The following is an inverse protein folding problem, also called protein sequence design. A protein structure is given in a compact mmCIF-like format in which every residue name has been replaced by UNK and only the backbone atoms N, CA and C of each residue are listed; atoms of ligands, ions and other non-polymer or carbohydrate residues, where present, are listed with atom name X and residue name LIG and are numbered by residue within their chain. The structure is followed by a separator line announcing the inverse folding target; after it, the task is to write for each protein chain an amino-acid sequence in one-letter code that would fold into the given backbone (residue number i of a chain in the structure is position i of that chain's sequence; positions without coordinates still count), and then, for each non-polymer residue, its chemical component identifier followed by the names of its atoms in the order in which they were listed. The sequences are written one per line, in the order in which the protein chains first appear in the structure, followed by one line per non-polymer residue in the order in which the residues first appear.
data_IF_249189488250
#
_entry.id   IF_249189488250
#
_cell.length_a   1.000
_cell.length_b   1.000
_cell.length_c   1.000
_cell.angle_alpha   90.00
_cell.angle_beta   90.00
_cell.angle_gamma   90.00
#
_symmetry.space_group_name_H-M   'P 1'
#
loop_
_entity.id
_entity.type
_entity.pdbx_description
1 polymer ?
#
# COMPACT_ATOMS: atom_id res chain seq x y z
N UNK A 1 -2.16 -12.34 -19.21
CA UNK A 1 -1.85 -13.27 -17.83
C UNK A 1 -3.13 -13.11 -17.39
N UNK A 2 -4.11 -14.22 -16.80
CA UNK A 2 -5.11 -13.89 -16.50
C UNK A 2 -4.67 -13.66 -14.59
N UNK A 3 -5.41 -12.83 -13.94
CA UNK A 3 -5.08 -12.55 -12.56
C UNK A 3 -6.75 -12.74 -11.40
N UNK A 4 -6.50 -12.87 -10.68
CA UNK A 4 -7.54 -13.00 -9.55
C UNK A 4 -7.88 -11.53 -9.32
N UNK A 5 -9.43 -11.32 -9.35
CA UNK A 5 -10.22 -10.42 -9.62
C UNK A 5 -10.18 -9.51 -8.15
N UNK A 6 -10.03 -10.80 -6.45
CA UNK A 6 -9.99 -10.53 -5.50
C UNK A 6 -8.86 -10.22 -4.93
N UNK A 7 -7.20 -10.86 -5.60
CA UNK A 7 -5.96 -10.49 -4.74
C UNK A 7 -5.09 -10.03 -5.46
N UNK A 8 -5.52 -10.00 -6.68
CA UNK A 8 -4.60 -9.80 -8.03
C UNK A 8 -3.37 -10.84 -8.39
N UNK A 9 -3.70 -12.60 -7.86
CA UNK A 9 -2.30 -13.09 -7.99
C UNK A 9 -2.80 -13.96 -9.24
N UNK A 10 -1.58 -14.10 -10.00
CA UNK A 10 -1.83 -14.45 -11.43
C UNK A 10 -2.11 -16.04 -11.27
N UNK A 11 -2.80 -16.25 -11.79
CA UNK A 11 -3.60 -17.25 -12.65
C UNK A 11 -2.80 -18.24 -13.23
N UNK A 12 -2.07 -19.33 -12.74
CA UNK A 12 -1.29 -20.11 -13.67
C UNK A 12 -1.88 -21.62 -14.10
N UNK A 13 -2.55 -21.89 -13.28
CA UNK A 13 -3.35 -23.56 -13.06
C UNK A 13 -4.87 -23.03 -12.37
N UNK A 14 -5.97 -23.74 -12.84
CA UNK A 14 -7.11 -23.47 -12.54
C UNK A 14 -7.97 -21.91 -11.87
N UNK A 15 -8.71 -22.22 -10.83
CA UNK A 15 -9.20 -20.93 -10.58
C UNK A 15 -10.86 -21.72 -10.32
N UNK A 16 -11.56 -20.29 -9.33
CA UNK A 16 -13.13 -20.51 -9.54
C UNK A 16 -13.38 -19.11 -10.25
N UNK A 17 -14.60 -19.74 -11.19
CA UNK A 17 -15.25 -18.64 -12.38
C UNK A 17 -16.38 -18.64 -11.73
N UNK A 18 -16.97 -16.69 -11.80
CA UNK A 18 -18.38 -17.08 -11.07
C UNK A 18 -18.56 -15.19 -11.69
N UNK A 19 -19.59 -15.80 -13.07
CA UNK A 19 -19.68 -15.04 -14.21
C UNK A 19 -18.66 -14.54 -14.76
N UNK A 20 -18.14 -12.86 -14.76
CA UNK A 20 -16.82 -12.66 -15.46
C UNK A 20 -15.92 -12.49 -14.60
N UNK A 21 -16.04 -12.48 -13.19
CA UNK A 21 -15.07 -12.57 -12.16
C UNK A 21 -14.53 -14.45 -12.20
N UNK A 22 -12.98 -13.97 -11.70
CA UNK A 22 -11.55 -15.20 -11.39
C UNK A 22 -11.42 -15.04 -10.51
N UNK A 23 -11.45 -16.12 -9.52
CA UNK A 23 -10.82 -16.18 -8.56
C UNK A 23 -9.21 -17.40 -8.61
N UNK A 24 -8.83 -17.34 -7.26
CA UNK A 24 -7.49 -18.46 -7.69
C UNK A 24 -7.93 -19.19 -6.97
N UNK A 25 -8.75 -19.70 -6.08
CA UNK A 25 -9.27 -19.87 -4.83
C UNK A 25 -10.68 -19.88 -4.43
N UNK A 26 -11.66 -21.16 -3.86
CA UNK A 26 -12.82 -20.76 -2.90
C UNK A 26 -12.86 -19.54 -1.77
N UNK A 27 -12.06 -19.19 -0.75
CA UNK A 27 -11.41 -18.11 -0.02
C UNK A 27 -11.57 -17.10 -0.94
N UNK A 28 -11.48 -16.60 -2.05
CA UNK A 28 -11.18 -15.96 -2.51
C UNK A 28 -12.66 -14.99 -3.30
N UNK A 29 -13.14 -16.56 -3.97
CA UNK A 29 -14.35 -16.02 -4.68
C UNK A 29 -15.69 -15.82 -3.09
N UNK A 30 -15.66 -16.58 -2.13
CA UNK A 30 -16.15 -16.12 -1.23
C UNK A 30 -16.23 -14.32 -0.45
N UNK A 31 -14.78 -14.37 -0.60
CA UNK A 31 -14.22 -12.82 -0.41
C UNK A 31 -15.00 -11.59 -1.70
N UNK A 32 -14.92 -12.25 -2.52
CA UNK A 32 -15.02 -11.60 -3.97
C UNK A 32 -16.85 -11.07 -4.66
N UNK A 33 -17.62 -11.63 -3.43
CA UNK A 33 -19.01 -10.89 -3.19
C UNK A 33 -19.16 -9.32 -3.53
N UNK A 34 -18.03 -9.11 -2.62
CA UNK A 34 -18.23 -7.38 -2.65
C UNK A 34 -17.86 -6.92 -3.91
N UNK A 35 -17.05 -7.41 -4.52
CA UNK A 35 -16.60 -6.77 -6.22
C UNK A 35 -17.99 -6.94 -7.31
N UNK A 36 -19.08 -7.99 -6.89
CA UNK A 36 -20.10 -8.43 -7.52
C UNK A 36 -21.29 -6.94 -7.13
N UNK A 37 -21.12 -6.01 -6.15
CA UNK A 37 -22.06 -5.48 -5.42
C UNK A 37 -21.40 -4.08 -5.69
N UNK A 38 -20.24 -3.74 -5.43
CA UNK A 38 -19.36 -2.20 -5.58
C UNK A 38 -19.95 -1.99 -7.17
N UNK A 39 -20.39 -2.64 -8.05
CA UNK A 39 -20.30 -2.00 -9.30
C UNK A 39 -22.08 -1.75 -9.60
N UNK A 40 -22.54 -2.27 -8.10
CA UNK A 40 -24.17 -1.43 -8.21
C UNK A 40 -24.23 0.00 -7.45
N UNK A 41 -22.99 0.52 -7.04
CA UNK A 41 -22.80 2.11 -6.17
C UNK A 41 -22.42 2.65 -7.59
N UNK A 42 -23.35 4.15 -7.62
CA UNK A 42 -23.66 4.80 -8.32
C UNK A 42 -21.96 5.80 -7.82
N UNK A 43 -21.20 5.88 -9.08
CA UNK A 43 -20.05 6.87 -9.04
C UNK A 43 -19.97 8.23 -8.68
N UNK A 44 -21.21 8.90 -8.72
CA UNK A 44 -21.40 10.15 -7.96
C UNK A 44 -21.31 9.76 -6.47
N UNK A 45 -22.48 9.24 -6.00
CA UNK A 45 -22.54 9.13 -4.37
C UNK A 45 -20.99 8.40 -4.08
N UNK A 46 -20.43 7.58 -4.53
CA UNK A 46 -18.96 6.88 -4.71
C UNK A 46 -18.08 8.57 -4.30
N UNK A 47 -17.70 9.32 -5.42
CA UNK A 47 -17.22 10.15 -5.42
C UNK A 47 -17.39 11.27 -4.01
N UNK A 48 -18.45 11.45 -3.73
CA UNK A 48 -19.09 12.20 -2.71
C UNK A 48 -18.32 11.81 -1.57
N UNK A 49 -18.60 10.21 -1.59
CA UNK A 49 -18.36 9.77 0.14
C UNK A 49 -16.35 9.83 0.00
N UNK A 50 -16.19 9.67 -0.98
CA UNK A 50 -14.59 9.22 -0.92
C UNK A 50 -14.39 11.25 -0.59
N UNK A 51 -14.98 12.00 -1.20
CA UNK A 51 -14.39 13.53 -0.44
C UNK A 51 -14.94 13.80 0.31
N UNK A 52 -16.21 13.03 1.25
CA UNK A 52 -16.16 13.62 2.63
C UNK A 52 -15.33 12.60 3.56
N UNK A 53 -14.95 11.32 2.88
CA UNK A 53 -14.11 10.94 3.97
C UNK A 53 -12.49 11.50 3.66
N UNK A 54 -11.75 11.90 2.87
CA UNK A 54 -10.83 12.72 2.78
C UNK A 54 -10.63 13.85 3.02
N UNK A 55 -11.75 14.87 3.28
CA UNK A 55 -11.84 16.05 4.25
C UNK A 55 -11.99 15.42 5.90
N UNK A 56 -12.05 14.48 6.01
CA UNK A 56 -12.78 14.00 7.79
C UNK A 56 -11.56 14.01 8.52
N UNK A 57 -12.00 13.06 9.53
CA UNK A 57 -10.69 13.45 10.72
C UNK A 57 -9.95 12.03 10.54
N UNK A 58 -8.27 12.28 10.88
CA UNK A 58 -7.41 11.24 10.57
C UNK A 58 -7.54 9.84 11.74
N UNK A 59 -7.90 8.80 10.38
CA UNK A 59 -8.11 7.72 11.60
C UNK A 59 -6.96 7.19 12.92
N UNK A 60 -5.82 7.92 12.64
CA UNK A 60 -4.65 7.31 13.10
C UNK A 60 -4.45 8.63 14.94
N UNK A 61 -4.82 9.94 14.64
CA UNK A 61 -4.37 10.59 15.49
C UNK A 61 -5.55 11.44 15.58
N UNK A 62 -7.22 11.11 15.23
CA UNK A 62 -8.16 12.22 15.13
C UNK A 62 -7.76 13.69 14.87
N UNK A 63 -6.80 14.23 14.25
CA UNK A 63 -6.61 15.29 14.05
C UNK A 63 -7.27 15.65 12.74
N UNK A 64 -6.74 17.59 12.69
CA UNK A 64 -7.79 17.35 11.03
C UNK A 64 -7.13 16.88 10.10
N UNK A 65 -8.50 16.93 8.81
CA UNK A 65 -7.93 16.38 7.61
C UNK A 65 -7.23 17.28 6.82
N UNK A 66 -7.12 17.15 5.73
CA UNK A 66 -7.49 15.90 4.62
C UNK A 66 -6.19 14.58 5.13
N UNK A 67 -6.95 13.27 4.74
CA UNK A 67 -6.41 12.29 4.75
C UNK A 67 -6.37 11.52 3.86
N UNK A 68 -5.18 10.78 3.39
CA UNK A 68 -4.50 10.47 2.23
C UNK A 68 -3.53 9.29 1.95
N UNK A 69 -3.49 8.76 0.90
CA UNK A 69 -2.89 7.13 1.18
C UNK A 69 -1.03 7.84 1.21
N UNK A 70 -0.57 7.08 2.53
CA UNK A 70 0.90 7.58 2.81
C UNK A 70 1.74 6.11 2.92
N UNK A 71 2.29 5.89 1.38
CA UNK A 71 3.07 5.14 1.72
C UNK A 71 4.25 4.59 2.71
N UNK A 72 5.08 3.76 3.42
CA UNK A 72 6.33 3.75 4.50
C UNK A 72 7.05 2.65 3.51
N UNK A 73 8.11 2.85 3.23
CA UNK A 73 9.27 1.59 2.51
C UNK A 73 9.89 1.06 3.79
N UNK A 74 9.99 -0.03 4.36
CA UNK A 74 11.11 -0.42 5.34
C UNK A 74 12.03 -1.51 4.61
N UNK A 75 13.48 -1.44 5.13
CA UNK A 75 14.50 -2.16 4.30
C UNK A 75 14.98 -3.27 5.81
N UNK A 76 15.16 -4.12 5.99
CA UNK A 76 16.28 -4.52 7.08
C UNK A 76 17.06 -5.82 6.17
N UNK A 77 17.96 -5.71 6.52
CA UNK A 77 19.39 -6.47 5.81
C UNK A 77 20.12 -7.24 7.58
N UNK A 78 20.47 -8.80 6.84
CA UNK A 78 21.59 -9.39 8.14
C UNK A 78 22.19 -10.25 7.19
N UNK A 79 23.25 -9.73 6.99
CA UNK A 79 24.95 -10.37 6.36
C UNK A 79 24.40 -10.60 4.59
N UNK A 80 23.01 -11.83 4.70
CA UNK A 80 22.92 -12.25 3.44
C UNK A 80 21.71 -12.05 3.15
N UNK A 81 21.11 -11.45 4.27
CA UNK A 81 18.79 -11.75 4.29
C UNK A 81 18.57 -10.32 3.94
N UNK A 82 18.55 -10.05 2.53
CA UNK A 82 17.43 -8.33 2.79
C UNK A 82 16.14 -8.72 2.79
N UNK A 83 15.22 -8.08 3.24
CA UNK A 83 13.67 -7.89 3.31
C UNK A 83 13.33 -6.35 3.04
N UNK A 84 12.72 -6.46 2.44
CA UNK A 84 11.41 -5.15 2.09
C UNK A 84 10.13 -5.29 2.56
N UNK A 85 9.50 -4.29 2.69
CA UNK A 85 8.17 -3.97 2.95
C UNK A 85 7.59 -2.82 2.90
N UNK A 86 6.52 -2.83 1.89
CA UNK A 86 5.42 -1.49 1.55
C UNK A 86 4.39 -1.60 2.67
N UNK A 87 4.28 -0.67 3.28
CA UNK A 87 3.14 -0.62 4.08
C UNK A 87 2.40 0.54 3.45
N UNK A 88 1.08 0.66 2.96
CA UNK A 88 0.14 1.87 2.13
C UNK A 88 -0.73 2.11 3.83
N UNK A 89 -1.08 3.23 4.06
CA UNK A 89 -1.76 3.55 5.35
C UNK A 89 -2.85 5.12 4.96
N UNK A 90 -3.80 4.99 5.21
CA UNK A 90 -4.85 6.01 4.90
C UNK A 90 -4.85 6.63 6.37
N UNK A 91 -3.90 7.63 6.60
CA UNK A 91 -3.84 9.18 7.20
C UNK A 91 -3.57 10.16 7.26
N UNK A 92 -3.51 11.19 8.08
CA UNK A 92 -3.11 12.69 7.47
C UNK A 92 -1.74 12.88 7.14
N UNK A 93 -1.23 13.92 6.50
CA UNK A 93 0.34 14.26 6.13
C UNK A 93 1.17 14.09 7.69
N UNK A 94 0.70 14.79 7.92
CA UNK A 94 1.58 14.28 10.03
C UNK A 94 1.83 12.83 10.41
N UNK A 95 0.85 12.16 10.16
CA UNK A 95 1.01 10.60 10.06
C UNK A 95 1.97 9.91 9.36
N UNK A 96 1.57 10.64 8.48
CA UNK A 96 2.29 9.33 6.67
C UNK A 96 3.53 10.23 7.06
N UNK A 97 4.30 11.39 7.34
CA UNK A 97 5.91 11.64 7.27
C UNK A 97 6.32 11.18 8.57
N UNK A 98 5.51 11.15 9.74
CA UNK A 98 5.86 10.31 11.02
C UNK A 98 6.37 8.86 10.40
N UNK A 99 5.63 8.17 9.84
CA UNK A 99 5.28 6.83 9.53
C UNK A 99 6.68 6.54 8.44
N UNK A 100 7.07 7.49 7.62
CA UNK A 100 7.73 7.30 6.26
C UNK A 100 9.38 7.85 6.95
N UNK A 101 9.60 8.63 8.13
CA UNK A 101 10.75 9.25 8.97
C UNK A 101 11.10 7.91 9.74
N UNK A 102 10.44 7.22 10.62
CA UNK A 102 10.12 5.96 10.89
C UNK A 102 10.96 4.85 10.07
N UNK A 103 10.26 4.46 9.50
CA UNK A 103 10.33 3.52 8.10
C UNK A 103 12.23 3.88 7.37
N UNK A 104 12.19 5.07 7.20
CA UNK A 104 13.83 5.70 6.63
C UNK A 104 14.35 5.64 7.87
N UNK A 105 14.56 5.57 9.36
CA UNK A 105 15.60 5.68 10.14
C UNK A 105 15.74 3.66 10.18
N UNK A 106 14.45 2.98 10.48
CA UNK A 106 14.90 1.74 10.74
C UNK A 106 15.70 1.43 9.57
N UNK A 107 15.37 1.97 8.12
CA UNK A 107 16.08 1.24 6.76
C UNK A 107 17.61 1.56 7.29
N UNK A 108 18.28 2.44 7.56
CA UNK A 108 19.11 3.50 7.79
C UNK A 108 20.28 2.54 8.78
N UNK A 109 19.05 2.30 10.26
CA UNK A 109 20.05 1.69 11.11
C UNK A 109 20.07 -0.33 10.97
N UNK A 110 19.54 -0.64 10.04
CA UNK A 110 18.84 -2.27 10.11
C UNK A 110 19.16 -2.63 8.49
N UNK A 111 19.09 -1.61 7.59
CA UNK A 111 19.72 -2.13 5.92
C UNK A 111 21.25 -2.33 5.74
N UNK A 112 21.89 -1.78 6.89
CA UNK A 112 23.38 -1.43 6.28
C UNK A 112 24.55 -3.06 6.79
N UNK A 113 23.41 -3.96 7.03
CA UNK A 113 24.41 -5.37 7.55
C UNK A 113 24.31 -6.10 6.46
N UNK A 114 24.08 -6.08 5.11
CA UNK A 114 23.84 -6.82 4.49
C UNK A 114 25.36 -6.67 3.32
N UNK A 115 26.19 -7.23 3.36
CA UNK A 115 27.33 -6.91 2.37
C UNK A 115 26.88 -7.67 1.15
N UNK A 116 27.17 -7.62 -0.43
CA UNK A 116 27.40 -5.92 -0.64
C UNK A 116 26.37 -4.79 -1.01
N UNK A 117 25.65 -5.59 -1.10
CA UNK A 117 24.23 -4.75 -1.37
C UNK A 117 23.41 -3.91 -0.40
N UNK A 118 23.63 -3.66 0.65
CA UNK A 118 23.07 -3.19 1.84
C UNK A 118 23.28 -1.60 1.85
N UNK A 119 24.78 -1.59 1.32
CA UNK A 119 25.84 -0.30 1.08
C UNK A 119 25.06 0.56 -0.34
N UNK A 120 24.36 -0.03 -1.12
CA UNK A 120 23.92 0.62 -2.61
C UNK A 120 22.63 0.89 -2.86
N UNK A 121 22.02 -0.44 -2.25
CA UNK A 121 20.23 -0.43 -2.07
C UNK A 121 19.78 0.73 -0.71
N UNK A 122 20.62 0.95 0.19
CA UNK A 122 19.88 1.50 1.46
C UNK A 122 20.10 3.05 0.76
N UNK A 123 21.09 3.82 0.74
CA UNK A 123 20.83 4.89 -0.11
C UNK A 123 19.84 5.54 -0.94
N UNK A 124 19.36 4.34 -2.12
CA UNK A 124 18.51 4.81 -3.05
C UNK A 124 17.45 4.63 -2.50
N UNK A 125 16.96 3.36 -1.32
CA UNK A 125 15.35 3.61 -0.66
C UNK A 125 15.76 4.93 0.19
N UNK A 126 16.43 5.43 1.11
CA UNK A 126 16.43 6.39 1.69
C UNK A 126 16.42 8.10 0.60
N UNK A 127 16.73 7.61 -0.63
CA UNK A 127 16.51 8.65 -1.75
C UNK A 127 15.09 8.81 -2.11
N UNK A 128 14.76 7.38 -2.43
CA UNK A 128 12.78 7.31 -2.77
C UNK A 128 12.27 8.01 -1.61
N UNK A 129 12.49 7.92 -0.15
CA UNK A 129 11.03 8.03 0.77
C UNK A 129 11.67 9.71 0.91
N UNK A 130 12.99 10.29 0.71
CA UNK A 130 12.84 11.98 0.64
C UNK A 130 12.43 12.13 -0.77
N UNK A 131 12.29 11.43 -1.91
CA UNK A 131 11.55 12.07 -2.83
C UNK A 131 9.60 12.01 -2.29
N UNK A 132 9.81 10.66 -1.98
CA UNK A 132 7.97 10.65 -2.04
C UNK A 132 7.81 12.10 -0.29
N UNK A 133 8.82 12.29 0.41
CA UNK A 133 8.74 13.34 0.96
C UNK A 133 8.32 15.18 0.58
N UNK A 134 8.76 15.18 -0.72
CA UNK A 134 8.80 15.93 -1.49
C UNK A 134 7.93 16.00 -2.72
N UNK A 135 7.40 15.09 -3.09
CA UNK A 135 6.36 14.73 -4.43
C UNK A 135 4.74 14.97 -3.71
N UNK A 136 4.18 15.32 -4.14
CA UNK A 136 2.08 15.47 -3.73
C UNK A 136 2.41 14.35 -4.16
N UNK A 137 1.44 13.66 -2.80
CA UNK A 137 0.49 12.09 -2.91
C UNK A 137 0.13 11.89 -4.66
N UNK A 138 0.28 10.68 -4.81
CA UNK A 138 -0.62 10.16 -6.11
C UNK A 138 -1.57 9.88 -6.09
N UNK A 139 -2.39 10.49 -6.79
CA UNK A 139 -3.81 10.62 -6.97
C UNK A 139 -4.29 9.72 -7.68
N UNK A 140 -4.38 7.76 -7.13
CA UNK A 140 -4.78 6.68 -7.34
C UNK A 140 -6.22 6.38 -7.16
#
# INVERSE_FOLDING_TARGET
MASCDYCGTTLLFGGVRDGDLRFCNEKCHQQGFLLAVADQVPGDVLSEYVRQAHEGPCPKCNGPGPIDVHTSYTVWSALVLTSWRSRPEVCCQACGTKSQIGAAVSSAVLGWWGFPWGLILTPIQILRNLGGLLSSPDPA
#
